data_IF_637361022435
#
_entry.id   IF_637361022435
#
_cell.length_a   1.000
_cell.length_b   1.000
_cell.length_c   1.000
_cell.angle_alpha   90.00
_cell.angle_beta   90.00
_cell.angle_gamma   90.00
#
_symmetry.space_group_name_H-M   'P 1'
#
loop_
_entity.id
_entity.type
_entity.pdbx_description
1 polymer ?
#
# COMPACT_ATOMS: atom_id res chain seq x y z
N UNK A 1 -33.25 -24.77 -28.84
CA UNK A 1 -31.70 -24.19 -29.08
C UNK A 1 -31.28 -23.34 -27.59
N UNK A 2 -30.82 -23.85 -26.76
CA UNK A 2 -30.67 -23.28 -25.38
C UNK A 2 -29.20 -22.66 -25.32
N UNK A 3 -30.02 -20.80 -25.95
CA UNK A 3 -28.95 -19.88 -25.85
C UNK A 3 -27.99 -19.78 -24.92
N UNK A 4 -26.72 -20.37 -24.48
CA UNK A 4 -25.51 -20.68 -23.83
C UNK A 4 -25.75 -18.94 -23.26
N UNK A 5 -26.35 -18.93 -21.65
CA UNK A 5 -26.14 -17.65 -21.22
C UNK A 5 -24.22 -17.37 -21.17
N UNK A 6 -24.26 -16.01 -21.36
CA UNK A 6 -22.74 -15.60 -21.01
C UNK A 6 -22.75 -15.29 -19.50
N UNK A 7 -21.74 -15.01 -19.23
CA UNK A 7 -21.51 -15.15 -17.94
C UNK A 7 -21.41 -13.72 -17.53
N UNK A 8 -21.48 -12.63 -18.58
CA UNK A 8 -22.41 -10.92 -17.91
C UNK A 8 -23.71 -10.98 -17.38
N UNK A 9 -24.53 -11.99 -18.50
CA UNK A 9 -25.81 -12.17 -18.41
C UNK A 9 -26.38 -13.09 -16.85
N UNK A 10 -25.52 -13.68 -16.79
CA UNK A 10 -25.45 -14.87 -15.95
C UNK A 10 -25.46 -14.04 -14.02
N UNK A 11 -24.81 -12.92 -14.32
CA UNK A 11 -24.01 -12.58 -12.76
C UNK A 11 -25.06 -11.07 -13.01
N UNK A 12 -25.95 -10.96 -13.82
CA UNK A 12 -26.61 -9.83 -14.21
C UNK A 12 -28.23 -10.52 -13.32
N UNK A 13 -28.31 -11.98 -14.13
CA UNK A 13 -29.67 -12.08 -13.65
C UNK A 13 -29.62 -13.04 -11.97
N UNK A 14 -28.03 -13.13 -11.61
CA UNK A 14 -28.13 -13.48 -10.44
C UNK A 14 -27.73 -11.93 -9.26
N UNK A 15 -28.19 -11.01 -9.60
CA UNK A 15 -28.36 -9.93 -9.02
C UNK A 15 -26.98 -9.23 -8.83
N UNK A 16 -25.71 -9.92 -9.08
CA UNK A 16 -24.09 -9.47 -8.55
C UNK A 16 -24.07 -7.88 -9.43
N UNK A 17 -24.44 -7.76 -9.98
CA UNK A 17 -23.98 -6.46 -11.18
C UNK A 17 -25.15 -6.12 -11.68
N UNK A 18 -25.30 -5.15 -11.07
CA UNK A 18 -26.49 -3.74 -12.30
C UNK A 18 -26.68 -4.22 -13.88
N UNK A 19 -25.84 -4.12 -14.51
CA UNK A 19 -25.49 -4.32 -15.84
C UNK A 19 -24.04 -4.41 -16.43
N UNK A 20 -24.09 -4.68 -17.63
CA UNK A 20 -23.00 -4.62 -18.31
C UNK A 20 -21.84 -3.72 -18.30
N UNK A 21 -22.37 -2.38 -18.78
CA UNK A 21 -21.42 -1.33 -18.69
C UNK A 21 -20.62 -1.27 -17.13
N UNK A 22 -21.55 -1.21 -16.11
CA UNK A 22 -20.86 -1.57 -14.94
C UNK A 22 -19.98 -2.70 -14.66
N UNK A 23 -20.29 -3.94 -14.89
CA UNK A 23 -19.57 -4.90 -14.81
C UNK A 23 -18.08 -4.46 -15.88
N UNK A 24 -18.11 -3.90 -16.83
CA UNK A 24 -16.37 -3.18 -17.40
C UNK A 24 -15.75 -2.48 -17.03
N UNK A 25 -16.27 -1.49 -16.19
CA UNK A 25 -15.95 -0.13 -15.53
C UNK A 25 -15.54 -0.34 -14.46
N UNK A 26 -15.91 -1.29 -13.51
CA UNK A 26 -15.19 -1.94 -12.02
C UNK A 26 -14.30 -2.77 -12.39
N UNK A 27 -14.01 -3.93 -13.51
CA UNK A 27 -13.08 -4.60 -13.44
C UNK A 27 -13.09 -5.69 -12.25
N UNK A 28 -14.32 -6.01 -11.39
CA UNK A 28 -14.31 -7.00 -10.40
C UNK A 28 -15.63 -6.69 -9.65
N UNK A 29 -15.59 -7.79 -9.48
CA UNK A 29 -17.03 -8.08 -8.93
C UNK A 29 -16.89 -7.60 -6.82
N UNK A 30 -18.02 -6.66 -6.21
CA UNK A 30 -18.15 -5.72 -5.18
C UNK A 30 -18.73 -6.95 -4.23
N UNK A 31 -17.87 -7.07 -3.27
CA UNK A 31 -18.70 -7.61 -1.78
C UNK A 31 -19.56 -6.63 -1.18
N UNK A 32 -21.21 -7.57 -1.49
CA UNK A 32 -21.89 -6.71 -0.69
C UNK A 32 -22.29 -6.81 0.82
N UNK A 33 -22.27 -5.41 1.51
CA UNK A 33 -22.23 -5.02 2.81
C UNK A 33 -20.56 -5.76 3.18
N UNK A 34 -19.84 -5.90 3.02
CA UNK A 34 -18.21 -6.52 3.64
C UNK A 34 -18.12 -6.05 4.98
N UNK A 35 -18.76 -5.27 5.78
CA UNK A 35 -18.42 -5.13 7.47
C UNK A 35 -19.24 -5.97 8.07
N UNK A 36 -20.17 -6.93 7.19
CA UNK A 36 -21.07 -7.85 7.70
C UNK A 36 -20.40 -9.52 7.82
N UNK A 37 -18.91 -9.42 7.33
CA UNK A 37 -18.44 -10.46 6.68
C UNK A 37 -17.76 -11.21 8.44
N UNK A 38 -17.40 -12.20 8.60
CA UNK A 38 -16.42 -13.10 9.75
C UNK A 38 -14.79 -12.33 9.20
N UNK A 39 -13.90 -12.27 10.42
CA UNK A 39 -12.78 -11.97 10.46
C UNK A 39 -12.02 -12.75 9.59
N UNK A 40 -11.20 -12.80 8.73
CA UNK A 40 -10.26 -11.19 8.31
C UNK A 40 -11.50 -10.45 6.96
N UNK A 41 -12.16 -11.17 6.62
CA UNK A 41 -12.81 -10.90 5.20
C UNK A 41 -13.50 -9.53 5.41
N UNK A 42 -13.70 -8.97 7.02
CA UNK A 42 -14.44 -7.36 7.38
C UNK A 42 -13.43 -6.44 7.50
N UNK A 43 -11.79 -6.51 7.27
CA UNK A 43 -10.72 -5.74 6.99
C UNK A 43 -11.09 -4.81 5.78
N UNK A 44 -10.59 -3.31 6.06
CA UNK A 44 -10.61 -2.65 5.04
C UNK A 44 -10.13 -2.76 3.65
N UNK A 45 -9.67 -3.79 3.49
CA UNK A 45 -8.43 -4.16 2.43
C UNK A 45 -9.51 -4.35 1.13
N UNK A 46 -9.03 -3.58 -0.32
CA UNK A 46 -9.44 -3.50 -1.57
C UNK A 46 -9.77 -4.69 -1.82
N UNK A 47 -8.78 -5.88 -1.61
CA UNK A 47 -8.44 -7.12 -2.33
C UNK A 47 -9.64 -7.78 -1.90
N UNK A 48 -10.26 -7.81 -0.13
CA UNK A 48 -10.92 -8.13 0.30
C UNK A 48 -12.41 -7.55 -0.58
N UNK A 49 -12.63 -6.55 -0.35
CA UNK A 49 -14.52 -6.08 -1.15
C UNK A 49 -14.06 -6.25 -2.18
N UNK A 50 -13.22 -6.84 -3.21
CA UNK A 50 -13.32 -6.74 -4.38
C UNK A 50 -12.84 -8.35 -5.32
N UNK A 51 -13.08 -9.27 -4.38
CA UNK A 51 -11.69 -10.42 -4.34
C UNK A 51 -11.74 -11.28 -5.58
N UNK A 52 -12.88 -10.85 -6.90
CA UNK A 52 -12.88 -11.31 -8.74
C UNK A 52 -12.62 -10.34 -9.16
N UNK A 53 -11.50 -9.98 -10.18
CA UNK A 53 -11.03 -9.79 -10.69
C UNK A 53 -11.76 -10.22 -12.61
N UNK A 54 -12.45 -9.48 -13.05
CA UNK A 54 -13.30 -9.53 -14.62
C UNK A 54 -12.10 -8.89 -15.42
N UNK A 55 -12.11 -9.24 -16.51
CA UNK A 55 -11.94 -9.21 -17.95
C UNK A 55 -12.67 -9.07 -19.30
N UNK A 56 -12.33 -8.15 -19.94
CA UNK A 56 -13.42 -8.33 -21.41
C UNK A 56 -12.17 -9.09 -22.55
N UNK A 57 -12.79 -9.65 -23.02
CA UNK A 57 -12.39 -10.34 -24.13
C UNK A 57 -12.87 -10.96 -25.34
N UNK A 58 -12.75 -10.86 -26.50
CA UNK A 58 -13.71 -11.27 -27.75
C UNK A 58 -14.54 -12.27 -27.92
N UNK A 59 -14.50 -13.05 -26.74
CA UNK A 59 -15.71 -14.12 -26.88
C UNK A 59 -16.51 -13.99 -25.47
N UNK A 60 -16.38 -12.96 -24.68
CA UNK A 60 -16.83 -12.28 -23.13
C UNK A 60 -16.37 -12.05 -22.49
N UNK A 61 -16.72 -11.83 -21.34
CA UNK A 61 -16.64 -11.49 -19.59
C UNK A 61 -16.07 -12.69 -19.32
N UNK A 62 -14.66 -12.55 -18.68
CA UNK A 62 -13.68 -13.68 -17.78
C UNK A 62 -14.23 -13.30 -16.70
N UNK A 63 -14.12 -14.13 -15.70
CA UNK A 63 -13.99 -13.93 -14.12
C UNK A 63 -13.11 -14.84 -13.47
N UNK A 64 -12.60 -14.56 -12.48
CA UNK A 64 -11.32 -14.95 -11.80
C UNK A 64 -11.29 -14.49 -10.42
N UNK A 65 -10.65 -15.37 -9.39
CA UNK A 65 -9.99 -14.38 -8.02
C UNK A 65 -8.38 -13.39 -8.24
N UNK A 66 -8.74 -12.48 -7.42
CA UNK A 66 -8.04 -11.67 -7.65
C UNK A 66 -6.58 -12.13 -7.16
N UNK A 67 -6.72 -13.07 -6.09
CA UNK A 67 -5.43 -13.65 -5.49
C UNK A 67 -6.10 -15.45 -5.13
N UNK A 68 -4.88 -16.39 -5.22
CA UNK A 68 -5.54 -18.06 -4.93
C UNK A 68 -6.20 -18.12 -3.58
N UNK A 69 -5.45 -17.46 -2.72
CA UNK A 69 -6.09 -17.68 -0.87
C UNK A 69 -7.64 -16.79 -1.23
N UNK A 70 -7.82 -16.13 -1.85
CA UNK A 70 -9.13 -15.61 -1.91
C UNK A 70 -10.00 -16.86 -2.16
N UNK A 71 -10.13 -18.13 -2.52
CA UNK A 71 -10.81 -19.08 -2.49
C UNK A 71 -11.40 -19.44 -1.00
N UNK A 72 -11.12 -19.44 0.09
CA UNK A 72 -11.99 -19.35 1.25
C UNK A 72 -13.44 -18.33 1.25
N UNK A 73 -12.75 -17.05 0.54
CA UNK A 73 -13.79 -15.93 0.63
C UNK A 73 -15.50 -16.21 0.80
N UNK A 74 -16.12 -15.88 1.59
CA UNK A 74 -17.88 -15.97 1.72
C UNK A 74 -18.13 -16.12 0.47
N UNK A 75 -18.15 -14.62 0.00
CA UNK A 75 -19.19 -14.22 -1.13
C UNK A 75 -17.87 -15.16 -2.48
N UNK A 76 -17.21 -15.44 -2.56
CA UNK A 76 -16.66 -16.74 -3.45
C UNK A 76 -17.27 -17.86 -3.65
N UNK A 77 -17.82 -18.18 -2.53
CA UNK A 77 -18.23 -19.23 -2.21
C UNK A 77 -19.37 -18.97 -2.72
N UNK A 78 -20.30 -17.98 -2.35
CA UNK A 78 -21.46 -17.74 -3.28
C UNK A 78 -21.49 -17.45 -4.56
N UNK A 79 -20.72 -16.87 -5.38
CA UNK A 79 -20.95 -16.90 -6.63
C UNK A 79 -20.64 -18.49 -7.26
N UNK A 80 -19.82 -18.69 -6.85
CA UNK A 80 -19.61 -20.58 -7.38
C UNK A 80 -20.79 -21.07 -7.20
N UNK A 81 -21.52 -21.24 -6.13
CA UNK A 81 -23.03 -21.88 -5.85
C UNK A 81 -23.81 -21.26 -6.83
N UNK A 82 -24.14 -20.25 -7.32
CA UNK A 82 -25.17 -19.32 -7.52
C UNK A 82 -25.14 -19.78 -9.48
N UNK A 83 -23.36 -19.71 -9.99
CA UNK A 83 -23.27 -19.85 -11.10
C UNK A 83 -22.75 -21.29 -11.36
N UNK A 84 -22.64 -21.89 -10.88
CA UNK A 84 -22.23 -23.54 -10.81
C UNK A 84 -20.93 -23.67 -11.23
N UNK A 85 -20.23 -22.91 -11.17
CA UNK A 85 -19.05 -22.85 -11.54
C UNK A 85 -17.50 -22.88 -10.51
N UNK A 86 -16.32 -23.10 -10.97
CA UNK A 86 -15.28 -23.14 -10.58
C UNK A 86 -14.34 -22.38 -10.79
N UNK A 87 -14.36 -20.68 -10.08
CA UNK A 87 -13.50 -19.50 -10.24
C UNK A 87 -12.26 -19.76 -10.63
N UNK A 88 -11.69 -19.61 -11.93
CA UNK A 88 -9.91 -19.66 -11.76
C UNK A 88 -9.46 -18.90 -10.95
N UNK A 89 -8.89 -20.48 -10.24
CA UNK A 89 -7.77 -19.47 -8.95
C UNK A 89 -6.65 -19.03 -9.26
N UNK A 90 -6.13 -18.75 -10.68
CA UNK A 90 -5.17 -18.11 -11.27
C UNK A 90 -5.61 -16.54 -11.88
N UNK A 91 -6.69 -16.37 -11.49
CA UNK A 91 -7.14 -15.21 -11.88
C UNK A 91 -7.92 -15.03 -13.33
N UNK A 92 -8.27 -13.08 -13.81
CA UNK A 92 -8.89 -13.56 -15.06
C UNK A 92 -7.95 -12.79 -16.13
N UNK A 93 -7.09 -12.88 -16.35
CA UNK A 93 -5.92 -12.09 -17.04
C UNK A 93 -6.71 -11.30 -18.44
N UNK A 94 -6.18 -9.94 -19.00
CA UNK A 94 -7.01 -9.87 -20.05
C UNK A 94 -6.47 -10.53 -21.14
N UNK A 95 -6.73 -10.27 -22.09
CA UNK A 95 -6.03 -10.20 -23.84
C UNK A 95 -4.70 -10.48 -24.17
N UNK A 96 -3.96 -9.22 -23.49
CA UNK A 96 -2.26 -9.15 -23.34
C UNK A 96 -1.77 -9.88 -22.16
N UNK A 97 -2.54 -10.52 -21.30
CA UNK A 97 -2.10 -11.78 -19.87
C UNK A 97 -1.61 -10.51 -18.54
N UNK A 98 -2.38 -9.48 -18.65
CA UNK A 98 -2.29 -8.63 -17.51
C UNK A 98 -3.63 -9.11 -16.59
N UNK A 99 -3.17 -9.67 -15.44
CA UNK A 99 -4.16 -9.60 -14.41
C UNK A 99 -3.48 -8.70 -13.32
N UNK A 100 -4.82 -8.04 -12.21
CA UNK A 100 -4.64 -7.11 -11.39
C UNK A 100 -4.27 -7.44 -9.75
N UNK A 101 -3.60 -8.43 -9.95
CA UNK A 101 -3.35 -9.63 -8.87
C UNK A 101 -2.16 -8.86 -8.39
N UNK A 102 -1.06 -8.43 -9.09
CA UNK A 102 0.26 -7.61 -8.17
C UNK A 102 -0.08 -6.52 -7.63
N UNK A 103 -1.32 -5.37 -8.47
CA UNK A 103 -1.45 -4.36 -7.82
C UNK A 103 -2.77 -4.94 -6.80
N UNK A 104 -3.46 -5.65 -6.80
CA UNK A 104 -5.04 -5.93 -5.53
C UNK A 104 -3.75 -6.30 -4.31
N UNK A 105 -2.23 -7.34 -4.04
CA UNK A 105 -1.72 -7.57 -3.06
C UNK A 105 -0.80 -6.30 -2.58
N UNK A 106 -0.22 -5.21 -3.15
CA UNK A 106 0.22 -3.51 -3.19
C UNK A 106 -1.18 -2.75 -2.53
N UNK A 107 -2.40 -3.28 -3.04
CA UNK A 107 -3.77 -2.59 -2.29
C UNK A 107 -3.86 -2.74 -0.71
N UNK A 108 -3.99 -4.41 -0.88
CA UNK A 108 -4.20 -4.83 0.34
C UNK A 108 -3.09 -4.92 1.44
N UNK A 109 -1.65 -4.45 1.18
CA UNK A 109 -0.18 -3.86 2.32
C UNK A 109 -1.12 -2.37 2.51
N UNK A 110 -0.83 -1.53 1.55
CA UNK A 110 -1.15 -0.47 1.75
C UNK A 110 -2.40 0.12 2.57
N UNK A 111 -3.53 -0.92 1.97
CA UNK A 111 -4.89 -0.53 2.83
C UNK A 111 -4.91 -0.57 4.52
N UNK A 112 -4.27 -1.83 4.83
CA UNK A 112 -4.10 -1.99 6.00
C UNK A 112 -3.60 -1.04 6.91
N UNK A 113 -2.42 -0.98 6.28
CA UNK A 113 -1.47 -0.01 6.93
C UNK A 113 -1.72 1.84 6.91
N UNK A 114 -2.72 2.32 5.91
CA UNK A 114 -3.31 3.26 5.92
C UNK A 114 -4.25 3.62 6.72
N UNK A 115 -4.70 2.14 7.33
CA UNK A 115 -5.69 2.05 8.29
C UNK A 115 -6.17 1.71 9.80
N UNK A 116 -4.73 2.29 10.22
CA UNK A 116 -4.49 1.43 11.46
C UNK A 116 -4.77 -0.21 11.59
N UNK A 117 -4.29 -0.66 11.03
CA UNK A 117 -4.41 -2.45 11.26
C UNK A 117 -3.12 -3.01 10.58
N UNK A 118 -1.84 -2.60 11.15
CA UNK A 118 -0.72 -3.00 10.43
C UNK A 118 -0.69 -4.65 11.38
N UNK A 119 -0.81 -5.05 12.50
CA UNK A 119 -1.04 -6.04 12.85
C UNK A 119 -1.55 -7.35 11.96
N UNK A 120 -2.95 -6.57 12.03
CA UNK A 120 -4.02 -7.96 10.67
C UNK A 120 -2.95 -7.83 9.28
N UNK A 121 -2.51 -7.26 9.11
CA UNK A 121 -1.65 -7.48 7.85
C UNK A 121 -0.51 -8.14 7.84
N UNK A 122 0.00 -8.38 9.07
CA UNK A 122 0.77 -9.64 9.46
C UNK A 122 -0.04 -11.16 9.64
N UNK A 123 -1.18 -10.94 10.35
CA UNK A 123 -1.76 -11.80 10.01
C UNK A 123 -2.57 -12.54 8.92
N UNK A 124 -2.61 -11.90 7.60
CA UNK A 124 -3.24 -11.98 6.23
C UNK A 124 -1.79 -11.39 5.79
N UNK A 125 -0.54 -12.14 5.64
CA UNK A 125 0.33 -11.58 5.22
C UNK A 125 0.82 -12.82 3.65
N UNK A 126 0.19 -14.14 3.96
CA UNK A 126 -0.18 -14.80 2.49
C UNK A 126 -1.08 -13.91 1.38
N UNK A 127 -1.68 -12.82 1.67
CA UNK A 127 -2.18 -12.18 0.59
C UNK A 127 -1.57 -11.06 0.01
N UNK A 128 -0.46 -10.55 0.12
CA UNK A 128 0.56 -10.11 -0.04
C UNK A 128 1.76 -10.32 -0.18
N UNK A 129 2.76 -9.62 -0.71
CA UNK A 129 4.40 -9.94 -0.61
C UNK A 129 4.93 -9.08 1.01
N UNK A 130 6.55 -9.60 0.97
CA UNK A 130 7.19 -8.92 1.72
C UNK A 130 7.78 -7.76 1.32
N UNK A 131 7.76 -7.51 -0.09
CA UNK A 131 7.90 -6.15 -0.54
C UNK A 131 7.29 -5.37 -0.85
N UNK A 132 6.08 -5.46 -0.77
CA UNK A 132 4.90 -5.02 -0.96
C UNK A 132 4.49 -4.51 0.82
N UNK A 133 4.38 -5.07 1.38
CA UNK A 133 4.43 -5.09 3.21
C UNK A 133 5.84 -3.82 3.26
N UNK A 134 6.54 -3.61 2.95
CA UNK A 134 7.92 -2.98 3.22
C UNK A 134 7.57 -1.58 2.82
N UNK A 135 7.09 -2.01 1.38
CA UNK A 135 6.68 -0.37 0.86
C UNK A 135 5.49 -0.21 1.31
N UNK A 136 4.55 -0.81 1.80
CA UNK A 136 3.60 -0.37 2.37
C UNK A 136 3.65 0.87 4.12
N UNK A 137 5.18 -0.23 4.66
CA UNK A 137 5.69 0.85 5.54
C UNK A 137 5.91 2.17 5.08
N UNK A 138 7.16 1.86 4.14
CA UNK A 138 7.84 3.70 3.64
C UNK A 138 6.18 4.44 3.09
N UNK A 139 5.50 3.87 2.32
CA UNK A 139 3.83 4.40 2.20
C UNK A 139 3.27 5.48 3.48
N UNK A 140 3.37 4.23 4.34
CA UNK A 140 2.89 5.03 6.26
C UNK A 140 3.47 5.72 6.86
N UNK A 141 4.74 5.50 6.78
CA UNK A 141 5.31 6.40 7.01
C UNK A 141 5.74 8.44 6.64
N UNK A 142 5.28 8.12 4.89
CA UNK A 142 5.67 9.01 4.04
C UNK A 142 4.33 10.15 4.20
N UNK A 143 3.01 9.47 4.59
CA UNK A 143 1.31 10.31 4.29
C UNK A 143 0.89 10.23 5.60
N UNK A 144 0.16 11.10 6.17
CA UNK A 144 -0.65 11.27 7.09
C UNK A 144 -1.85 10.97 7.08
N UNK A 145 -2.63 10.71 7.89
CA UNK A 145 -4.28 10.61 7.98
C UNK A 145 -4.68 12.27 7.94
N UNK A 146 -5.59 12.86 6.65
CA UNK A 146 -6.32 13.99 7.04
C UNK A 146 -6.66 14.79 8.49
N UNK A 147 -7.32 13.76 8.96
CA UNK A 147 -8.03 14.15 10.22
C UNK A 147 -7.49 13.85 11.54
N UNK A 148 -6.06 13.06 11.19
CA UNK A 148 -5.36 13.21 12.63
C UNK A 148 -3.99 13.69 12.60
N UNK A 149 -3.12 13.41 14.02
CA UNK A 149 -2.08 14.39 14.05
C UNK A 149 -1.24 13.46 12.84
N UNK A 150 -0.22 14.96 12.45
CA UNK A 150 0.31 14.83 11.34
C UNK A 150 2.07 13.68 11.44
N UNK A 151 1.75 12.68 11.32
CA UNK A 151 3.08 12.19 11.72
C UNK A 151 2.83 10.58 11.36
N UNK A 152 2.80 10.34 10.37
CA UNK A 152 2.64 9.07 9.43
C UNK A 152 0.74 8.18 10.01
N UNK A 153 0.83 7.28 8.80
CA UNK A 153 -0.62 6.31 9.11
C UNK A 153 0.08 5.26 10.33
N UNK A 154 1.47 5.07 10.61
CA UNK A 154 2.29 4.45 11.38
C UNK A 154 3.38 5.37 12.02
N UNK A 155 4.00 4.89 13.54
CA UNK A 155 4.94 5.09 13.80
C UNK A 155 5.91 4.73 13.56
N UNK A 156 7.26 4.98 13.85
CA UNK A 156 8.69 4.26 13.29
C UNK A 156 8.68 3.56 14.23
N UNK A 157 8.30 3.11 15.29
CA UNK A 157 7.96 1.85 16.04
C UNK A 157 7.50 0.67 15.94
N UNK A 158 6.24 1.01 15.12
CA UNK A 158 5.79 -0.19 14.48
C UNK A 158 6.30 -0.21 13.06
N UNK A 159 6.63 0.60 12.60
CA UNK A 159 7.68 0.19 10.84
C UNK A 159 8.35 -0.43 11.87
N UNK A 160 9.59 -0.44 12.47
CA UNK A 160 10.58 -1.16 12.67
C UNK A 160 9.60 -2.81 13.16
N UNK A 161 8.56 -2.84 13.97
CA UNK A 161 8.20 -4.34 14.45
C UNK A 161 7.56 -4.99 12.57
N UNK A 162 7.12 -4.18 12.25
CA UNK A 162 6.40 -4.71 10.55
C UNK A 162 7.87 -5.39 9.96
N UNK A 163 8.46 -4.38 10.10
CA UNK A 163 10.19 -4.46 9.36
C UNK A 163 10.75 -5.98 9.65
N UNK A 164 10.66 -6.29 10.92
CA UNK A 164 11.55 -7.86 11.75
C UNK A 164 10.54 -9.01 11.58
N UNK A 165 9.05 -8.45 11.58
CA UNK A 165 8.26 -9.91 11.12
C UNK A 165 8.22 -10.61 10.02
N UNK A 166 9.04 -9.62 9.10
CA UNK A 166 8.94 -9.96 7.71
C UNK A 166 10.20 -10.45 7.28
N UNK A 167 10.82 -10.41 8.35
CA UNK A 167 12.66 -11.05 8.35
C UNK A 167 13.31 -9.66 7.51
N UNK A 168 12.93 -8.40 7.10
CA UNK A 168 13.89 -7.48 6.74
C UNK A 168 15.11 -7.01 7.89
N UNK A 169 16.42 -7.38 7.72
CA UNK A 169 17.18 -6.53 8.48
C UNK A 169 17.39 -5.35 8.39
N UNK A 170 17.66 -4.78 10.01
CA UNK A 170 17.96 -3.69 9.75
C UNK A 170 19.43 -3.28 9.30
N UNK A 171 19.71 -2.38 8.04
CA UNK A 171 21.21 -1.68 7.67
C UNK A 171 22.52 -1.72 8.27
N UNK A 172 23.34 -2.00 8.49
CA UNK A 172 24.41 -1.83 9.46
C UNK A 172 24.80 -0.54 9.30
N UNK A 173 24.29 0.60 8.68
CA UNK A 173 25.10 2.13 8.27
C UNK A 173 23.85 2.67 8.18
N UNK A 174 22.56 3.31 9.27
CA UNK A 174 21.34 4.62 8.93
C UNK A 174 21.92 5.33 8.22
N UNK A 175 23.34 5.93 8.10
CA UNK A 175 23.54 6.91 7.35
C UNK A 175 23.75 6.71 5.60
N UNK A 176 24.50 5.68 5.34
CA UNK A 176 24.51 5.25 4.15
C UNK A 176 23.05 5.11 3.41
N UNK A 177 22.12 4.44 4.26
CA UNK A 177 20.38 4.41 3.17
C UNK A 177 20.06 5.65 3.68
N UNK A 178 20.11 6.57 4.49
CA UNK A 178 19.77 7.60 4.08
C UNK A 178 20.43 8.55 2.99
N UNK A 179 21.93 8.49 2.79
CA UNK A 179 22.36 9.16 1.87
C UNK A 179 22.40 8.23 0.32
N UNK A 180 21.32 7.14 0.35
CA UNK A 180 21.21 6.31 -1.06
C UNK A 180 19.81 7.44 -1.70
N UNK A 181 18.97 7.41 -0.85
CA UNK A 181 17.79 8.65 -1.50
C UNK A 181 18.64 9.23 -2.53
N UNK A 182 17.35 10.19 -3.12
CA UNK A 182 18.09 10.96 -4.20
C UNK A 182 18.39 12.47 -3.43
N UNK A 183 18.89 13.40 -4.02
CA UNK A 183 19.77 14.80 -3.44
C UNK A 183 18.41 15.62 -3.01
N UNK A 184 18.25 16.14 -2.05
CA UNK A 184 17.73 17.01 -1.40
C UNK A 184 17.32 17.93 -2.73
N UNK A 185 16.04 18.24 -3.20
CA UNK A 185 16.04 19.33 -4.20
C UNK A 185 14.93 19.78 -3.84
N UNK A 186 14.49 21.52 -3.95
CA UNK A 186 13.58 22.16 -3.50
C UNK A 186 12.54 22.08 -4.39
N UNK A 187 11.09 22.18 -4.18
CA UNK A 187 9.50 22.10 -4.87
C UNK A 187 9.18 23.52 -4.61
N UNK A 188 8.72 23.91 -5.87
CA UNK A 188 8.30 25.37 -5.31
C UNK A 188 7.24 25.23 -6.30
N UNK A 189 5.62 25.13 -5.92
CA UNK A 189 4.66 25.14 -7.08
C UNK A 189 4.32 26.84 -7.15
N UNK A 190 3.27 26.40 -8.39
CA UNK A 190 2.95 27.94 -8.32
C UNK A 190 2.32 28.47 -7.26
N UNK A 191 1.32 27.97 -7.08
CA UNK A 191 1.04 28.64 -5.43
C UNK A 191 1.29 27.81 -4.17
N UNK A 192 1.85 28.49 -3.05
CA UNK A 192 2.52 27.49 -2.02
C UNK A 192 3.24 28.14 -1.55
N UNK A 193 4.56 27.62 -0.90
CA UNK A 193 5.27 27.36 0.36
C UNK A 193 6.28 26.22 -1.01
N UNK A 194 8.03 26.39 -0.74
CA UNK A 194 8.77 25.80 -0.82
C UNK A 194 8.80 24.44 -0.15
N UNK A 195 9.04 23.49 -0.35
CA UNK A 195 8.81 22.29 0.45
C UNK A 195 10.28 21.22 -0.32
N UNK A 196 10.51 20.07 0.34
CA UNK A 196 11.57 19.39 0.25
C UNK A 196 11.09 17.83 0.39
N UNK A 197 11.32 17.39 -0.79
CA UNK A 197 9.95 16.10 -0.76
C UNK A 197 11.57 14.98 -0.48
N UNK A 198 11.27 13.95 -0.19
CA UNK A 198 12.00 12.83 -0.36
C UNK A 198 11.48 11.91 -1.81
N UNK A 199 12.68 12.19 -2.20
CA UNK A 199 12.95 11.45 -4.09
C UNK A 199 13.60 10.17 -3.86
N UNK A 200 12.86 8.90 -4.10
CA UNK A 200 13.63 7.87 -4.42
C UNK A 200 13.29 6.94 -5.79
N UNK A 201 13.60 7.79 -6.73
CA UNK A 201 13.73 6.70 -8.23
C UNK A 201 14.28 5.54 -7.95
N UNK A 202 14.24 4.59 -8.04
CA UNK A 202 14.63 2.96 -7.97
C UNK A 202 15.26 2.50 -6.93
N UNK A 203 15.10 3.30 -5.12
CA UNK A 203 15.30 2.40 -3.73
C UNK A 203 14.51 1.22 -4.05
N UNK A 204 15.56 0.11 -3.52
CA UNK A 204 14.58 -1.30 -3.19
C UNK A 204 13.46 -0.96 -1.93
N UNK A 205 12.16 -1.37 -1.54
CA UNK A 205 11.27 -1.06 -0.86
C UNK A 205 11.62 -1.13 0.67
N UNK A 206 12.47 -2.79 1.31
CA UNK A 206 13.18 -2.68 2.46
C UNK A 206 14.17 -1.67 2.50
N UNK A 207 15.01 -1.02 1.69
CA UNK A 207 16.22 -0.17 1.46
C UNK A 207 15.15 1.59 2.18
N UNK A 208 14.22 1.57 1.00
CA UNK A 208 13.37 3.02 1.22
C UNK A 208 13.12 2.99 2.87
N UNK A 209 12.18 2.21 3.87
CA UNK A 209 11.26 1.43 4.45
C UNK A 209 12.52 2.02 5.76
N UNK A 210 13.58 1.63 5.51
CA UNK A 210 14.71 1.75 6.61
C UNK A 210 14.99 2.94 6.71
N UNK A 211 15.58 4.12 5.53
CA UNK A 211 15.46 4.85 5.27
C UNK A 211 14.84 6.16 5.99
N UNK A 212 13.76 5.81 5.73
CA UNK A 212 12.63 6.81 6.25
C UNK A 212 12.41 6.65 7.86
N UNK A 213 12.44 5.30 8.13
CA UNK A 213 12.47 4.97 9.52
C UNK A 213 13.51 6.01 10.17
N UNK A 214 15.36 5.18 9.93
CA UNK A 214 16.39 6.22 10.43
C UNK A 214 16.11 7.86 10.39
N UNK A 215 15.41 8.37 9.03
CA UNK A 215 15.61 9.55 8.49
C UNK A 215 14.62 10.25 10.29
N UNK A 216 13.23 9.38 10.52
CA UNK A 216 12.58 10.70 11.17
C UNK A 216 13.13 10.19 12.44
N UNK A 217 13.81 9.31 13.04
CA UNK A 217 14.27 8.92 14.16
C UNK A 217 15.37 9.77 14.51
N UNK A 218 16.51 9.92 13.33
CA UNK A 218 17.68 10.79 13.43
C UNK A 218 17.34 12.24 13.27
N UNK A 219 16.51 12.73 12.99
CA UNK A 219 15.71 14.42 12.93
C UNK A 219 15.96 14.73 11.66
N UNK A 220 16.45 13.55 10.44
CA UNK A 220 16.59 14.07 9.00
C UNK A 220 15.21 14.79 8.58
N UNK A 221 14.44 13.80 8.86
CA UNK A 221 12.82 13.96 8.22
C UNK A 221 11.93 14.49 9.25
N UNK A 222 10.93 15.83 8.79
CA UNK A 222 9.91 15.99 9.69
C UNK A 222 8.52 16.04 8.70
N UNK A 223 7.28 15.96 9.16
CA UNK A 223 6.31 16.05 8.79
C UNK A 223 5.83 17.63 8.37
N UNK A 224 4.95 18.03 7.73
CA UNK A 224 4.80 19.49 7.59
C UNK A 224 2.77 19.23 7.80
N UNK A 225 2.60 20.88 7.68
CA UNK A 225 1.34 20.72 8.32
C UNK A 225 -0.03 20.07 7.78
N UNK A 226 0.60 19.68 6.42
CA UNK A 226 -0.23 18.72 5.58
C UNK A 226 -0.06 17.56 5.87
N UNK A 227 0.50 16.85 6.39
CA UNK A 227 1.20 15.61 6.73
C UNK A 227 1.84 14.72 5.95
N UNK A 228 3.20 15.32 5.18
CA UNK A 228 4.19 14.99 3.96
C UNK A 228 5.07 14.97 4.78
N UNK A 229 5.96 14.07 4.52
CA UNK A 229 7.36 13.73 5.12
C UNK A 229 8.38 14.34 4.33
N UNK A 230 9.19 15.00 4.86
CA UNK A 230 10.16 16.00 4.28
C UNK A 230 11.26 16.55 4.49
N UNK A 231 12.30 16.59 3.89
CA UNK A 231 13.66 17.03 4.08
C UNK A 231 13.55 18.37 5.20
N UNK A 232 13.84 18.15 6.34
CA UNK A 232 14.32 19.12 7.53
C UNK A 232 15.66 19.95 7.03
N UNK A 233 15.94 21.27 7.33
CA UNK A 233 17.12 22.22 7.14
C UNK A 233 18.56 21.31 7.41
N UNK A 234 18.54 20.90 8.95
CA UNK A 234 19.39 19.95 9.06
C UNK A 234 19.84 19.19 8.70
N UNK A 235 18.95 18.11 8.02
CA UNK A 235 18.59 16.73 7.43
C UNK A 235 19.67 17.11 6.04
N UNK A 236 18.96 18.42 5.14
CA UNK A 236 19.59 18.49 3.95
C UNK A 236 21.39 19.14 4.23
N UNK A 237 21.46 20.09 5.17
CA UNK A 237 22.65 20.26 5.32
C UNK A 237 23.75 18.68 5.51
N UNK A 238 23.15 17.71 6.52
CA UNK A 238 24.04 16.64 7.30
C UNK A 238 23.86 15.87 5.47
N UNK A 239 22.90 15.91 4.59
CA UNK A 239 23.62 15.01 3.24
C UNK A 239 24.54 16.18 2.25
N UNK A 240 24.13 16.91 2.32
CA UNK A 240 25.53 18.11 1.72
C UNK A 240 26.81 17.66 2.12
N UNK A 241 26.65 17.74 3.86
CA UNK A 241 28.40 17.19 4.35
C UNK A 241 28.64 15.83 3.70
N UNK A 242 27.89 14.88 3.09
CA UNK A 242 28.27 13.43 2.53
C UNK A 242 28.97 12.34 3.68
N UNK A 243 30.03 12.14 3.51
CA UNK A 243 30.37 11.03 4.46
C UNK A 243 31.78 11.71 5.65
N UNK A 244 31.48 13.03 5.95
CA UNK A 244 32.33 13.89 6.53
C UNK A 244 32.06 13.91 8.04
N UNK A 245 32.30 13.63 9.04
CA UNK A 245 32.50 13.19 10.45
C UNK A 245 32.48 14.62 11.29
N UNK A 246 32.51 15.70 10.38
CA UNK A 246 32.14 17.05 10.88
C UNK A 246 31.14 17.72 11.23
N UNK A 247 29.95 16.94 11.42
CA UNK A 247 28.91 17.23 11.86
C UNK A 247 28.62 17.64 13.33
N UNK A 248 28.91 19.05 13.60
CA UNK A 248 28.91 19.83 14.95
C UNK A 248 27.33 19.91 15.03
N UNK A 249 26.35 19.83 15.72
CA UNK A 249 25.51 19.70 16.18
C UNK A 249 25.19 21.24 16.94
N UNK A 250 24.64 22.61 16.72
CA UNK A 250 25.08 23.21 17.39
C UNK A 250 23.68 23.12 18.45
N UNK A 251 23.92 22.51 19.54
CA UNK A 251 23.09 22.30 20.83
C UNK A 251 22.82 23.59 20.98
N UNK A 252 21.77 24.33 21.20
CA UNK A 252 21.50 25.84 21.72
C UNK A 252 21.17 25.69 23.13
N UNK A 253 22.13 24.93 23.76
CA UNK A 253 21.89 25.77 25.56
C UNK A 253 22.38 26.79 25.70
N UNK A 254 21.05 27.48 25.78
CA UNK A 254 20.75 28.83 26.82
C UNK A 254 20.79 28.66 27.97
N UNK A 255 21.71 28.92 28.74
CA UNK A 255 21.82 28.69 30.28
C UNK A 255 20.80 29.95 30.73
N UNK A 256 19.89 29.43 31.54
CA UNK A 256 19.04 30.78 32.15
C UNK A 256 19.52 30.02 33.43
N UNK A 257 19.96 31.34 34.16
CA UNK A 257 20.92 31.23 35.72
C UNK A 257 19.59 32.03 36.27
N UNK A 258 18.58 30.96 37.47
CA UNK A 258 18.57 31.66 38.50
C UNK A 258 18.66 33.00 39.26
#
# INVERSE_FOLDING_TARGET
MTTSTTTSEALIRQGFVTNEYLLRINGGLSVPCPADLPPPWNLPSRMFRFPIETSEHEDGVHIGLLHPALADHPFVAIIEEKLGITLDREGAPNEHGYSKRDTAQWWHAVDLISSDHWQALLDTRQFTTDHDIARAVAYGLTYSHHEAKRMGHITTQEARQIMAAIDEAEPESRRAVILALSRPLPCKPDKGAEYWPINHPALPAPMLAWALIHGIEDGWFAYDRSGFLHWTEQGRTRYAAGDSDTFTTASGQGAFAF
#
